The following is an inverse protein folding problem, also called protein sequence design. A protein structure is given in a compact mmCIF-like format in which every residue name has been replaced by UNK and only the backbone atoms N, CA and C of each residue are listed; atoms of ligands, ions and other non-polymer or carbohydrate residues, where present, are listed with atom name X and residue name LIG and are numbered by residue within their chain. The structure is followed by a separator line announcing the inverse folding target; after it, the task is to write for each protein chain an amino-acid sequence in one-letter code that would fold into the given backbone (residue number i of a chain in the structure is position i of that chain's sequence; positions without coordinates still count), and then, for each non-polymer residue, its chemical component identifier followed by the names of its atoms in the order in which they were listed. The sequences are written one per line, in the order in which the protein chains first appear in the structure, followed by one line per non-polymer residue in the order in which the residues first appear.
data_IF_842158748418
#
_entry.id   IF_842158748418
#
_cell.length_a   1.000
_cell.length_b   1.000
_cell.length_c   1.000
_cell.angle_alpha   90.00
_cell.angle_beta   90.00
_cell.angle_gamma   90.00
#
_symmetry.space_group_name_H-M   'P 1'
#
loop_
_entity.id
_entity.type
_entity.pdbx_description
1 polymer ?
#
# COMPACT_ATOMS: atom_id res chain seq x y z
N UNK A 1 -86.42 24.33 -8.23
CA UNK A 1 -84.55 23.93 -8.98
C UNK A 1 -84.11 24.06 -7.59
N UNK A 2 -82.88 23.57 -7.76
CA UNK A 2 -81.66 23.75 -7.12
C UNK A 2 -81.71 24.10 -5.48
N UNK A 3 -81.73 22.42 -4.42
CA UNK A 3 -80.01 22.16 -4.17
C UNK A 3 -79.06 23.11 -2.71
N UNK A 4 -79.10 22.58 -1.78
CA UNK A 4 -77.78 22.06 -1.62
C UNK A 4 -77.64 21.67 -0.18
N UNK A 5 -77.12 20.37 0.17
CA UNK A 5 -76.85 20.60 2.04
C UNK A 5 -75.40 20.23 1.73
N UNK A 6 -74.86 20.78 2.19
CA UNK A 6 -73.45 20.43 2.37
C UNK A 6 -72.61 19.49 3.56
N UNK A 7 -71.31 18.54 2.75
CA UNK A 7 -71.09 17.12 3.10
C UNK A 7 -69.54 18.01 3.55
N UNK A 8 -69.27 17.95 4.94
CA UNK A 8 -67.60 18.07 5.39
C UNK A 8 -67.05 17.36 5.31
N UNK A 9 -65.93 17.02 4.76
CA UNK A 9 -64.99 15.64 4.72
C UNK A 9 -63.84 16.31 5.76
N UNK A 10 -63.37 14.97 6.83
CA UNK A 10 -62.66 15.02 7.11
C UNK A 10 -61.43 14.13 7.05
N UNK A 11 -60.24 14.82 6.51
CA UNK A 11 -59.13 14.18 5.79
C UNK A 11 -58.32 13.38 6.76
N UNK A 12 -58.21 12.58 6.79
CA UNK A 12 -57.03 11.66 8.06
C UNK A 12 -55.46 11.63 7.59
N UNK A 13 -54.86 12.39 7.76
CA UNK A 13 -53.29 12.56 7.62
C UNK A 13 -52.66 11.19 8.33
N UNK A 14 -52.36 9.86 7.54
CA UNK A 14 -51.44 8.56 8.01
C UNK A 14 -50.17 8.75 7.69
N UNK A 15 -49.14 8.86 9.00
CA UNK A 15 -48.00 8.93 8.58
C UNK A 15 -47.41 7.82 8.29
N UNK A 16 -46.59 8.10 6.95
CA UNK A 16 -45.73 6.53 6.12
C UNK A 16 -44.66 6.19 7.14
N UNK A 17 -44.78 5.32 7.82
CA UNK A 17 -43.64 4.83 8.58
C UNK A 17 -42.78 4.13 7.53
N UNK A 18 -41.53 4.78 7.31
CA UNK A 18 -40.49 4.13 6.48
C UNK A 18 -39.75 2.80 7.37
N UNK A 19 -39.98 1.48 7.26
CA UNK A 19 -39.33 0.90 7.69
C UNK A 19 -38.16 0.75 7.26
N UNK A 20 -36.84 1.10 7.63
CA UNK A 20 -35.39 0.66 7.09
C UNK A 20 -35.54 -0.72 7.56
N UNK A 21 -35.52 -1.61 6.74
CA UNK A 21 -35.15 -3.05 7.10
C UNK A 21 -33.71 -2.88 7.62
N UNK A 22 -33.11 -4.04 8.27
CA UNK A 22 -32.15 -3.72 9.32
C UNK A 22 -30.90 -4.17 7.83
N UNK A 23 -30.01 -4.03 7.17
CA UNK A 23 -29.06 -4.39 6.25
C UNK A 23 -28.39 -5.42 7.58
N UNK A 24 -29.33 -6.57 6.45
CA UNK A 24 -27.96 -7.46 7.44
C UNK A 24 -26.70 -7.84 7.21
N UNK A 25 -25.90 -8.08 7.76
CA UNK A 25 -24.65 -7.38 7.40
C UNK A 25 -24.16 -8.84 7.33
N UNK A 26 -23.89 -9.00 5.72
CA UNK A 26 -23.12 -10.21 5.35
C UNK A 26 -21.75 -10.36 5.68
N UNK A 27 -21.93 -11.63 6.17
CA UNK A 27 -20.50 -12.15 6.92
C UNK A 27 -19.81 -12.61 5.39
N UNK A 28 -18.71 -12.09 5.48
CA UNK A 28 -17.47 -12.48 4.17
C UNK A 28 -17.50 -14.09 4.30
N UNK A 29 -17.01 -14.56 2.59
CA UNK A 29 -16.58 -15.40 2.81
C UNK A 29 -15.44 -16.01 3.70
N UNK A 30 -15.18 -17.30 3.85
CA UNK A 30 -14.39 -17.62 4.59
C UNK A 30 -12.70 -17.52 4.04
N UNK A 31 -13.05 -17.61 2.93
CA UNK A 31 -11.62 -17.23 1.60
C UNK A 31 -11.40 -15.29 1.89
N UNK A 32 -12.41 -14.06 1.69
CA UNK A 32 -12.05 -12.83 2.13
C UNK A 32 -11.99 -12.82 3.39
N UNK A 33 -12.16 -13.40 4.27
CA UNK A 33 -12.29 -13.52 5.64
C UNK A 33 -10.10 -13.75 5.98
N UNK A 34 -9.71 -14.51 5.55
CA UNK A 34 -8.43 -15.25 5.60
C UNK A 34 -7.75 -14.29 4.29
N UNK A 35 -7.90 -13.82 3.83
CA UNK A 35 -7.53 -12.61 2.68
C UNK A 35 -6.93 -11.81 3.78
N UNK A 36 -8.07 -10.93 4.33
CA UNK A 36 -8.36 -10.02 4.83
C UNK A 36 -7.36 -9.75 6.33
N UNK A 37 -7.41 -10.71 7.07
CA UNK A 37 -6.98 -11.06 8.05
C UNK A 37 -5.19 -11.22 7.83
N UNK A 38 -4.59 -12.20 6.82
CA UNK A 38 -3.91 -11.96 6.55
C UNK A 38 -3.23 -10.86 5.83
N UNK A 39 -3.74 -9.89 5.19
CA UNK A 39 -3.69 -8.30 5.05
C UNK A 39 -3.36 -7.50 5.59
N UNK A 40 -4.67 -7.43 7.09
CA UNK A 40 -4.18 -7.21 8.46
C UNK A 40 -3.03 -7.61 8.85
N UNK A 41 -2.29 -9.08 8.97
CA UNK A 41 -0.87 -8.69 10.10
C UNK A 41 0.00 -8.28 8.69
N UNK A 42 0.39 -8.21 7.53
CA UNK A 42 0.76 -7.39 6.76
C UNK A 42 1.02 -5.74 7.19
N UNK A 43 -0.35 -4.99 7.45
CA UNK A 43 -0.74 -3.76 7.79
C UNK A 43 0.16 -3.58 9.30
N UNK A 44 -0.03 -4.34 10.21
CA UNK A 44 0.64 -4.48 11.55
C UNK A 44 1.67 -4.29 11.23
N UNK A 45 2.92 -5.42 10.32
CA UNK A 45 4.06 -5.72 10.25
C UNK A 45 4.72 -3.89 9.80
N UNK A 46 4.00 -3.29 8.45
CA UNK A 46 4.24 -2.46 8.22
C UNK A 46 4.63 -1.11 9.12
N UNK A 47 3.32 -1.14 9.70
CA UNK A 47 3.11 -0.02 10.54
C UNK A 47 4.02 0.10 11.80
N UNK A 48 3.78 -1.50 12.80
CA UNK A 48 5.60 -1.12 13.61
C UNK A 48 6.42 -1.23 13.15
N UNK A 49 7.01 -1.54 11.78
CA UNK A 49 8.45 -1.38 11.18
C UNK A 49 8.56 -0.07 11.14
N UNK A 50 7.85 0.79 10.41
CA UNK A 50 8.08 2.53 10.06
C UNK A 50 8.22 3.07 11.69
N UNK A 51 7.08 2.81 12.74
CA UNK A 51 6.75 3.24 14.41
C UNK A 51 8.44 2.77 15.02
N UNK A 52 8.50 1.70 14.75
CA UNK A 52 10.17 1.44 15.50
C UNK A 52 11.30 2.24 14.71
N UNK A 53 11.26 2.55 13.64
CA UNK A 53 12.47 2.55 12.41
C UNK A 53 12.87 4.01 13.12
N UNK A 54 11.63 4.88 12.72
CA UNK A 54 11.42 6.60 12.96
C UNK A 54 11.75 7.02 14.50
N UNK A 55 11.15 6.04 15.57
CA UNK A 55 11.80 6.44 16.56
C UNK A 55 13.20 5.70 16.94
N UNK A 56 14.04 5.24 16.29
CA UNK A 56 15.25 4.69 16.85
C UNK A 56 16.10 5.52 15.84
N UNK A 57 16.31 6.37 14.75
CA UNK A 57 17.32 6.96 13.81
C UNK A 57 16.81 8.37 13.48
N UNK A 58 17.82 9.10 14.38
CA UNK A 58 18.11 10.99 13.86
C UNK A 58 18.34 11.34 13.21
N UNK A 59 17.91 12.75 12.70
CA UNK A 59 18.12 13.20 11.14
C UNK A 59 19.88 13.21 10.84
N UNK A 60 20.96 13.09 11.88
CA UNK A 60 22.57 12.85 11.86
C UNK A 60 22.53 11.49 10.95
N UNK A 61 21.80 10.15 11.44
CA UNK A 61 21.72 9.09 11.01
C UNK A 61 21.43 8.85 9.46
N UNK A 62 20.74 10.04 9.58
CA UNK A 62 20.02 10.32 7.72
C UNK A 62 21.31 10.59 6.67
N UNK A 63 21.84 11.56 7.38
CA UNK A 63 22.81 12.46 6.81
C UNK A 63 24.05 11.57 6.64
N UNK A 64 24.49 10.73 7.37
CA UNK A 64 26.19 10.28 7.42
C UNK A 64 25.34 9.00 6.65
N UNK A 65 24.47 8.32 5.99
CA UNK A 65 23.66 7.52 4.86
C UNK A 65 23.64 8.12 3.95
N UNK A 66 23.87 9.23 3.79
CA UNK A 66 24.21 9.84 2.45
C UNK A 66 23.12 10.73 2.05
N UNK A 67 21.63 10.99 2.70
CA UNK A 67 20.61 11.68 1.85
C UNK A 67 21.26 13.43 1.97
N UNK A 68 20.61 14.05 0.95
CA UNK A 68 21.25 15.36 1.03
C UNK A 68 19.74 15.84 1.98
N UNK A 69 18.86 15.70 2.04
CA UNK A 69 18.51 16.43 2.86
C UNK A 69 17.17 15.70 4.16
N UNK A 70 17.84 15.09 5.21
CA UNK A 70 17.24 14.23 6.38
C UNK A 70 16.06 14.29 6.56
N UNK A 71 15.59 15.61 6.39
CA UNK A 71 14.00 15.80 6.37
C UNK A 71 13.11 15.22 5.48
N UNK A 72 13.67 15.31 4.20
CA UNK A 72 13.19 14.34 3.03
C UNK A 72 13.27 12.92 3.43
N UNK A 73 13.88 12.21 4.04
CA UNK A 73 13.67 11.14 3.96
C UNK A 73 12.74 10.82 5.71
N UNK A 74 12.69 11.47 6.30
CA UNK A 74 12.38 11.49 7.51
C UNK A 74 10.71 11.91 7.25
N UNK A 75 10.24 12.57 6.64
CA UNK A 75 9.14 13.36 6.32
C UNK A 75 8.30 12.11 5.30
N UNK A 76 8.84 11.74 4.62
CA UNK A 76 8.55 10.37 3.69
C UNK A 76 8.19 9.41 4.40
N UNK A 77 9.16 9.00 5.10
CA UNK A 77 8.92 7.76 6.12
C UNK A 77 7.85 8.27 7.36
N UNK A 78 7.33 9.23 7.76
CA UNK A 78 6.50 9.35 8.68
C UNK A 78 5.14 9.47 8.12
N UNK A 79 5.26 9.74 6.41
CA UNK A 79 3.87 9.62 5.81
C UNK A 79 3.44 8.64 5.54
N UNK A 80 4.59 7.59 5.27
CA UNK A 80 3.96 6.47 5.15
C UNK A 80 3.63 5.60 6.35
N UNK A 81 4.69 6.19 7.59
CA UNK A 81 3.64 5.15 8.58
C UNK A 81 2.44 5.39 9.15
N UNK A 82 2.14 6.50 8.84
CA UNK A 82 0.51 7.22 8.77
C UNK A 82 -0.38 6.68 8.21
N UNK A 83 -0.23 6.11 7.03
CA UNK A 83 -0.94 5.54 5.99
C UNK A 83 -0.90 3.97 6.44
N UNK A 84 0.25 3.69 6.94
CA UNK A 84 0.13 1.97 7.05
C UNK A 84 -1.16 1.75 8.29
N UNK A 85 -0.78 2.85 9.28
CA UNK A 85 -1.31 2.90 10.37
C UNK A 85 -2.98 3.14 10.10
N UNK A 86 -3.19 3.82 9.27
CA UNK A 86 -4.44 3.86 8.65
C UNK A 86 -5.27 2.60 8.03
N UNK A 87 -4.29 1.98 7.24
CA UNK A 87 -4.91 0.45 6.82
C UNK A 87 -5.01 -0.24 7.83
N UNK A 88 -4.02 -0.36 8.49
CA UNK A 88 -4.28 -1.33 9.70
C UNK A 88 -5.71 -1.09 10.24
N UNK A 89 -5.98 0.15 10.58
CA UNK A 89 -7.19 0.41 11.26
C UNK A 89 -7.95 -0.14 10.38
N UNK A 90 -8.46 0.33 9.11
CA UNK A 90 -9.83 0.34 7.94
C UNK A 90 -9.91 -1.11 8.14
N UNK A 91 -8.62 -1.77 7.64
CA UNK A 91 -9.07 -3.69 7.52
C UNK A 91 -9.70 -4.27 8.75
N UNK A 92 -8.58 -4.08 10.37
CA UNK A 92 -9.36 -4.00 11.17
C UNK A 92 -11.07 -3.86 11.64
N UNK A 93 -11.56 -2.93 10.86
CA UNK A 93 -13.27 -2.72 11.45
C UNK A 93 -13.43 -3.34 10.00
N UNK A 94 -13.15 -3.60 8.96
CA UNK A 94 -13.64 -4.32 7.39
C UNK A 94 -13.85 -5.58 8.09
N UNK A 95 -13.03 -6.30 8.80
CA UNK A 95 -13.36 -7.29 9.22
C UNK A 95 -14.09 -8.01 9.94
N UNK A 96 -14.14 -6.39 11.36
CA UNK A 96 -15.12 -6.81 12.36
C UNK A 96 -16.68 -6.68 11.56
N UNK A 97 -16.94 -5.68 10.73
CA UNK A 97 -18.02 -5.19 9.72
C UNK A 97 -18.72 -6.34 9.31
N UNK A 98 -17.93 -7.86 8.70
CA UNK A 98 -18.30 -8.75 7.79
C UNK A 98 -17.76 -9.68 8.78
N UNK A 99 -18.24 -9.52 10.04
CA UNK A 99 -18.03 -10.55 10.88
C UNK A 99 -16.74 -11.97 11.31
N UNK A 100 -15.70 -11.09 10.86
CA UNK A 100 -14.32 -12.05 10.60
C UNK A 100 -13.37 -11.26 12.01
N UNK A 101 -12.94 -11.76 12.79
CA UNK A 101 -12.01 -11.57 13.68
C UNK A 101 -10.45 -10.73 13.42
N UNK A 102 -10.05 -10.54 13.86
CA UNK A 102 -8.88 -9.12 13.45
C UNK A 102 -7.67 -9.98 13.87
N UNK A 103 -6.81 -10.79 13.40
CA UNK A 103 -5.39 -10.83 14.04
C UNK A 103 -4.64 -10.11 14.48
N UNK A 104 -3.52 -10.06 15.41
CA UNK A 104 -2.42 -9.46 16.40
C UNK A 104 -1.38 -10.41 16.67
N UNK A 105 -0.47 -9.83 15.71
CA UNK A 105 0.96 -10.59 15.73
C UNK A 105 1.87 -9.72 16.34
N UNK A 106 3.32 -10.19 16.69
CA UNK A 106 4.38 -9.34 17.55
C UNK A 106 5.60 -9.61 16.49
N UNK A 107 5.84 -8.70 16.04
CA UNK A 107 7.32 -8.36 15.17
C UNK A 107 8.47 -8.06 15.35
N UNK A 108 9.79 -8.76 15.08
CA UNK A 108 11.27 -8.61 15.45
C UNK A 108 11.59 -7.54 14.08
N UNK A 109 12.80 -6.82 14.05
CA UNK A 109 13.19 -5.76 13.42
C UNK A 109 14.34 -5.57 13.89
N UNK A 110 14.64 -6.34 15.01
CA UNK A 110 16.09 -5.73 15.68
C UNK A 110 17.34 -6.14 14.13
N UNK A 111 17.17 -7.17 13.48
CA UNK A 111 17.99 -7.24 12.68
C UNK A 111 17.87 -6.45 11.23
N UNK A 112 17.03 -5.77 10.94
CA UNK A 112 17.09 -4.75 9.73
C UNK A 112 17.12 -3.19 9.98
N UNK A 113 16.92 -2.55 11.71
CA UNK A 113 16.77 -1.52 11.97
C UNK A 113 18.45 -1.58 12.68
N UNK A 114 19.33 -1.60 12.15
CA UNK A 114 20.78 -2.12 12.24
C UNK A 114 21.23 -0.62 12.33
N UNK A 115 21.10 0.10 11.20
CA UNK A 115 21.40 1.77 10.47
C UNK A 115 20.34 2.01 9.58
N UNK A 116 20.28 3.33 9.22
CA UNK A 116 19.31 3.62 8.15
C UNK A 116 19.39 3.25 6.63
N UNK A 117 20.93 2.79 6.02
CA UNK A 117 20.91 2.27 4.73
C UNK A 117 20.06 1.22 4.61
N UNK A 118 20.56 0.50 6.16
CA UNK A 118 19.76 -0.96 5.92
C UNK A 118 18.15 -0.97 6.01
N UNK A 119 17.86 -0.22 7.05
CA UNK A 119 16.31 -0.04 7.09
C UNK A 119 15.52 0.83 5.72
N UNK A 120 16.13 1.56 5.33
CA UNK A 120 15.61 2.62 3.84
C UNK A 120 15.41 0.68 2.89
N UNK A 121 16.74 -0.22 2.59
CA UNK A 121 16.41 -0.91 1.90
C UNK A 121 15.16 -1.72 2.13
N UNK A 122 15.13 -1.88 3.46
CA UNK A 122 13.96 -2.92 3.93
C UNK A 122 12.51 -2.32 3.65
N UNK A 123 12.50 -0.97 3.89
CA UNK A 123 11.71 -0.22 3.36
C UNK A 123 11.27 -0.57 2.62
N UNK A 124 11.80 -0.61 1.45
CA UNK A 124 11.44 -0.43 0.10
C UNK A 124 10.94 -1.91 -0.40
N UNK A 125 11.90 -3.02 0.21
CA UNK A 125 11.43 -4.74 -0.29
C UNK A 125 9.83 -4.25 0.53
N UNK A 126 9.66 -4.11 1.92
CA UNK A 126 8.32 -4.08 2.49
C UNK A 126 7.32 -3.82 1.74
N UNK A 127 7.41 -2.61 1.34
CA UNK A 127 6.70 -1.90 0.45
C UNK A 127 6.07 -2.22 -1.11
N UNK A 128 7.25 -2.50 -1.36
CA UNK A 128 6.81 -4.07 -2.82
C UNK A 128 6.31 -4.76 -2.01
N UNK A 129 6.11 -5.80 -1.39
CA UNK A 129 5.71 -6.54 -1.10
C UNK A 129 3.93 -6.62 -0.36
N UNK A 130 3.61 -5.76 0.11
CA UNK A 130 2.53 -5.24 0.18
C UNK A 130 1.66 -4.82 -1.24
N UNK A 131 2.65 -4.11 -2.24
CA UNK A 131 1.66 -4.01 -3.58
C UNK A 131 1.35 -5.33 -4.34
N UNK A 132 2.47 -6.39 -3.73
CA UNK A 132 2.63 -7.72 -4.67
C UNK A 132 1.54 -8.82 -4.06
N UNK A 133 1.77 -8.45 -2.85
CA UNK A 133 0.44 -9.10 -2.23
C UNK A 133 -1.24 -8.85 -2.11
N UNK A 134 -1.35 -7.53 -2.17
CA UNK A 134 -2.38 -6.89 -3.30
C UNK A 134 -3.12 -7.24 -4.12
N UNK A 135 -2.06 -7.07 -4.86
CA UNK A 135 -2.44 -7.32 -6.13
C UNK A 135 -2.36 -8.92 -6.50
N UNK A 136 -1.73 -10.13 -6.24
CA UNK A 136 -1.76 -11.48 -5.67
C UNK A 136 -3.25 -11.75 -5.19
N UNK A 137 -3.65 -11.22 -4.33
CA UNK A 137 -4.90 -11.33 -3.37
C UNK A 137 -6.07 -11.19 -4.21
N UNK A 138 -6.08 -9.77 -5.02
CA UNK A 138 -7.19 -9.51 -5.72
C UNK A 138 -7.86 -10.37 -6.50
N UNK A 139 -7.51 -11.36 -7.28
CA UNK A 139 -8.43 -13.08 -8.02
C UNK A 139 -9.10 -13.35 -6.72
N UNK A 140 -8.70 -13.43 -5.30
CA UNK A 140 -9.18 -13.85 -4.11
C UNK A 140 -10.63 -13.61 -3.47
N UNK A 141 -10.72 -12.40 -3.95
CA UNK A 141 -11.39 -12.02 -2.90
C UNK A 141 -12.99 -11.61 -4.01
N UNK A 142 -14.04 -12.16 -3.60
CA UNK A 142 -15.46 -12.72 -4.14
C UNK A 142 -16.21 -11.63 -3.71
N UNK A 143 -16.23 -10.84 -2.27
CA UNK A 143 -17.18 -9.35 -2.28
C UNK A 143 -16.27 -8.09 -2.92
N UNK A 144 -17.23 -7.58 -3.59
CA UNK A 144 -17.03 -6.38 -4.56
C UNK A 144 -16.05 -5.32 -3.29
N UNK A 145 -17.29 -5.01 -2.35
CA UNK A 145 -16.55 -3.94 -1.71
C UNK A 145 -15.57 -3.91 -0.93
N UNK A 146 -14.88 -5.04 -0.18
CA UNK A 146 -13.58 -5.95 0.39
C UNK A 146 -12.67 -5.52 -1.01
N UNK A 147 -13.04 -6.14 -2.65
CA UNK A 147 -11.89 -5.58 -3.23
C UNK A 147 -11.89 -4.04 -3.43
N UNK A 148 -12.59 -3.50 -3.42
CA UNK A 148 -12.40 -2.20 -4.02
C UNK A 148 -11.82 -1.30 -2.62
N UNK A 149 -11.53 -1.52 -1.24
CA UNK A 149 -10.94 -1.43 -0.31
C UNK A 149 -9.49 -2.07 -0.28
N UNK A 150 -9.55 -2.75 -0.89
CA UNK A 150 -7.96 -3.65 -0.96
C UNK A 150 -7.59 -2.90 -2.12
N UNK A 151 -8.20 -2.69 -3.15
CA UNK A 151 -7.91 -2.04 -4.47
C UNK A 151 -7.33 -0.41 -3.76
N UNK A 152 -7.92 0.34 -3.19
CA UNK A 152 -7.51 2.00 -3.09
C UNK A 152 -6.52 1.96 -2.07
N UNK A 153 -5.90 0.96 -1.11
CA UNK A 153 -5.00 0.61 -0.16
C UNK A 153 -4.12 0.49 -1.19
N UNK A 154 -4.04 -0.33 -2.32
CA UNK A 154 -2.87 -1.14 -3.37
C UNK A 154 -2.53 0.21 -3.83
N UNK A 155 -3.01 1.33 -4.28
CA UNK A 155 -2.80 2.71 -5.06
C UNK A 155 -2.02 3.39 -4.24
N UNK A 156 -2.18 3.73 -3.54
CA UNK A 156 -1.24 4.10 -1.66
C UNK A 156 0.04 3.44 -1.67
N UNK A 157 -0.10 1.96 -1.61
CA UNK A 157 1.45 0.85 -1.63
C UNK A 157 2.49 1.27 -2.77
N UNK A 158 1.46 1.38 -3.61
CA UNK A 158 2.46 1.72 -5.12
C UNK A 158 3.27 3.26 -5.15
N UNK A 159 2.26 4.20 -4.63
CA UNK A 159 3.22 5.61 -4.20
C UNK A 159 4.35 5.66 -3.41
N UNK A 160 3.72 5.17 -2.15
CA UNK A 160 5.02 4.90 -1.30
C UNK A 160 6.26 3.96 -1.90
N UNK A 161 6.01 2.58 -2.41
CA UNK A 161 7.04 2.16 -3.42
C UNK A 161 7.63 3.25 -4.01
N UNK A 162 6.73 3.95 -5.28
CA UNK A 162 7.40 5.11 -6.31
C UNK A 162 8.61 6.38 -5.06
N UNK A 163 7.92 6.69 -3.52
CA UNK A 163 9.11 7.41 -3.15
C UNK A 163 10.31 6.20 -2.03
N UNK A 164 9.80 5.58 -2.20
CA UNK A 164 11.12 4.21 -1.47
C UNK A 164 12.13 4.15 -2.63
N UNK A 165 11.92 3.71 -3.99
CA UNK A 165 12.22 4.02 -5.15
C UNK A 165 13.19 5.67 -5.25
N UNK A 166 12.94 5.98 -5.07
CA UNK A 166 13.59 7.85 -5.27
C UNK A 166 14.24 7.98 -3.84
N UNK A 167 14.03 7.70 -2.76
CA UNK A 167 14.78 7.70 -1.47
C UNK A 167 16.12 6.93 -1.71
N UNK A 168 16.08 5.36 -2.29
CA UNK A 168 16.61 4.91 -2.74
C UNK A 168 17.87 5.08 -3.99
N UNK A 169 17.51 6.33 -4.22
CA UNK A 169 18.47 6.68 -5.81
C UNK A 169 18.25 6.03 -7.17
N UNK A 170 16.97 5.24 -7.48
CA UNK A 170 17.03 4.76 -8.06
C UNK A 170 15.65 5.28 -9.17
N UNK A 171 15.07 4.87 -10.57
CA UNK A 171 14.29 4.92 -11.20
C UNK A 171 12.68 5.23 -9.94
N UNK A 172 12.17 6.36 -10.43
CA UNK A 172 11.18 6.39 -9.40
C UNK A 172 9.94 5.37 -9.91
N UNK A 173 9.64 4.96 -10.97
CA UNK A 173 8.50 4.18 -11.28
C UNK A 173 9.47 2.96 -12.84
N UNK A 174 10.21 2.43 -12.38
CA UNK A 174 11.59 0.93 -12.87
C UNK A 174 10.60 0.23 -13.84
N UNK A 175 9.55 -0.14 -13.69
CA UNK A 175 8.37 -1.28 -14.59
C UNK A 175 7.37 -0.62 -14.99
N UNK A 176 6.44 -1.14 -15.70
CA UNK A 176 5.13 -0.57 -16.40
C UNK A 176 4.29 -1.32 -15.46
N UNK A 177 4.92 -2.32 -15.00
CA UNK A 177 3.48 -3.62 -14.52
C UNK A 177 4.52 -4.23 -13.05
N UNK A 178 4.02 -4.17 -12.03
CA UNK A 178 4.37 -4.59 -10.63
C UNK A 178 4.07 -6.55 -11.37
N UNK A 179 4.56 -6.98 -9.54
CA UNK A 179 4.34 -8.98 -10.10
C UNK A 179 3.78 -8.87 -8.96
N UNK A 180 2.53 -10.01 -9.14
CA UNK A 180 1.79 -10.47 -8.13
C UNK A 180 2.10 -11.43 -7.45
N UNK A 181 2.10 -11.71 -5.91
CA UNK A 181 2.61 -12.76 -5.45
C UNK A 181 1.63 -13.45 -4.40
N UNK A 182 1.67 -14.75 -4.77
CA UNK A 182 -0.04 -15.80 -3.57
C UNK A 182 0.64 -15.00 -2.37
N UNK A 183 -0.60 -15.34 -1.39
CA UNK A 183 -0.32 -15.13 0.59
C UNK A 183 0.95 -16.29 0.74
N UNK A 184 0.99 -17.45 0.37
CA UNK A 184 1.86 -18.31 0.33
C UNK A 184 3.53 -17.84 0.49
N UNK A 185 3.85 -17.10 -0.93
CA UNK A 185 4.83 -16.79 -1.43
C UNK A 185 5.34 -15.19 -0.36
N UNK A 186 4.27 -14.41 0.01
CA UNK A 186 3.96 -13.58 0.39
C UNK A 186 4.47 -13.78 2.00
N UNK A 187 4.14 -14.66 2.57
CA UNK A 187 4.67 -15.22 4.09
C UNK A 187 5.97 -15.36 4.00
N UNK A 188 6.22 -16.44 2.87
CA UNK A 188 7.43 -16.71 2.93
C UNK A 188 8.89 -16.03 2.72
N UNK A 189 8.08 -14.85 2.77
CA UNK A 189 9.12 -13.57 2.38
C UNK A 189 9.03 -12.44 3.93
N UNK A 190 7.81 -12.19 4.33
CA UNK A 190 7.53 -11.43 5.43
C UNK A 190 7.69 -12.30 6.65
N UNK A 191 7.72 -13.60 6.93
CA UNK A 191 7.67 -14.41 7.69
C UNK A 191 8.45 -14.30 9.11
N UNK A 192 9.95 -14.02 8.28
CA UNK A 192 10.90 -14.17 9.43
C UNK A 192 11.01 -12.55 9.98
N UNK A 193 10.20 -11.70 10.00
CA UNK A 193 9.76 -10.82 11.02
C UNK A 193 8.83 -11.00 11.96
N UNK A 194 7.78 -11.94 11.65
CA UNK A 194 7.00 -12.52 12.18
C UNK A 194 7.49 -13.35 13.51
N UNK A 195 6.85 -13.10 14.90
CA UNK A 195 7.20 -14.01 16.23
C UNK A 195 6.04 -14.29 17.10
N UNK A 196 6.65 -15.50 18.13
CA UNK A 196 5.31 -15.88 18.73
C UNK A 196 4.32 -16.21 18.24
N UNK A 197 3.13 -16.29 18.55
CA UNK A 197 1.99 -16.94 17.56
C UNK A 197 1.32 -16.43 17.04
N UNK A 198 1.26 -16.50 15.40
CA UNK A 198 0.54 -15.37 14.53
C UNK A 198 -0.28 -16.34 13.84
N UNK A 199 -1.52 -16.79 14.20
CA UNK A 199 -2.29 -18.07 13.28
C UNK A 199 -3.08 -17.63 11.85
N UNK A 200 -2.00 -17.67 11.14
CA UNK A 200 -2.18 -16.58 9.62
C UNK A 200 -3.13 -17.88 9.01
N UNK A 201 -3.35 -18.74 9.36
CA UNK A 201 -3.77 -20.06 8.44
C UNK A 201 -3.00 -20.10 7.22
N UNK A 202 -2.18 -19.69 6.83
CA UNK A 202 -1.06 -19.88 5.84
C UNK A 202 -0.24 -20.42 5.89
N UNK A 203 0.47 -21.68 4.86
CA UNK A 203 1.50 -22.54 4.93
C UNK A 203 2.55 -21.60 3.82
N UNK A 204 3.54 -20.90 4.61
CA UNK A 204 4.47 -20.45 4.03
C UNK A 204 5.02 -21.34 2.79
N UNK A 205 5.72 -20.89 1.24
CA UNK A 205 6.15 -21.40 0.18
C UNK A 205 8.01 -21.58 1.13
N UNK A 206 8.77 -22.39 0.77
CA UNK A 206 10.55 -22.76 0.92
C UNK A 206 10.86 -21.41 1.07
N UNK A 207 11.10 -20.78 1.81
CA UNK A 207 12.09 -19.80 1.62
C UNK A 207 13.36 -19.10 1.15
N UNK A 208 13.49 -18.59 0.23
CA UNK A 208 14.91 -17.98 -0.81
C UNK A 208 15.54 -17.32 0.03
N UNK A 209 16.95 -17.12 -0.09
CA UNK A 209 17.87 -16.02 0.58
C UNK A 209 18.96 -16.01 -0.67
N UNK A 210 19.10 -15.05 -1.28
CA UNK A 210 19.86 -14.30 -2.03
C UNK A 210 21.22 -14.00 -1.07
N UNK A 211 22.11 -14.57 -1.34
CA UNK A 211 23.48 -14.17 -0.74
C UNK A 211 24.83 -13.70 -1.41
N UNK A 212 24.54 -12.71 -2.01
CA UNK A 212 25.08 -11.94 -3.09
C UNK A 212 25.26 -10.48 -2.02
N UNK A 213 26.72 -9.41 -2.11
CA UNK A 213 27.24 -8.71 -1.12
C UNK A 213 26.97 -7.47 -1.63
N UNK A 214 27.05 -7.42 -2.77
CA UNK A 214 26.59 -6.00 -3.56
C UNK A 214 25.39 -5.98 -4.56
N UNK A 215 25.49 -4.64 -4.77
CA UNK A 215 24.13 -4.78 -5.29
C UNK A 215 24.20 -5.57 -6.42
N UNK A 216 23.38 -6.68 -7.20
CA UNK A 216 23.25 -6.85 -8.59
C UNK A 216 23.13 -5.98 -9.50
N UNK A 217 23.82 -6.08 -10.03
CA UNK A 217 24.01 -5.23 -11.29
C UNK A 217 23.97 -6.44 -12.99
N UNK A 218 22.72 -5.59 -14.24
CA UNK A 218 22.88 -6.81 -15.11
C UNK A 218 24.54 -7.53 -15.86
N UNK A 219 24.19 -8.57 -15.52
CA UNK A 219 25.41 -9.96 -15.88
C UNK A 219 25.93 -10.17 -14.41
N UNK A 220 26.03 -9.92 -13.48
CA UNK A 220 25.81 -10.46 -12.03
C UNK A 220 25.54 -12.07 -11.95
N UNK A 221 26.45 -12.79 -11.33
CA UNK A 221 25.70 -14.35 -10.67
C UNK A 221 24.98 -13.91 -9.58
N UNK A 222 23.61 -14.11 -9.39
CA UNK A 222 22.83 -14.51 -8.48
C UNK A 222 22.95 -15.51 -7.64
N UNK A 223 24.04 -15.76 -6.67
CA UNK A 223 23.54 -16.80 -5.76
C UNK A 223 22.96 -16.81 -4.62
N UNK A 224 22.33 -17.87 -4.09
CA UNK A 224 21.12 -17.90 -2.88
C UNK A 224 21.57 -19.74 -2.13
N UNK A 225 20.65 -19.10 -0.94
CA UNK A 225 20.44 -20.13 0.00
C UNK A 225 19.16 -20.29 0.35
N UNK A 226 18.52 -22.18 0.92
CA UNK A 226 17.63 -22.24 1.52
C UNK A 226 17.35 -23.60 1.30
N UNK A 227 16.13 -23.78 2.05
CA UNK A 227 15.93 -25.39 2.21
C UNK A 227 15.73 -26.07 0.66
N UNK A 228 16.12 -27.31 0.72
CA UNK A 228 16.22 -28.26 -0.55
C UNK A 228 17.42 -27.50 -1.63
N UNK A 229 18.05 -26.52 -1.40
CA UNK A 229 19.01 -25.99 -1.84
C UNK A 229 20.51 -26.37 -1.81
N UNK A 230 20.27 -28.04 -1.85
CA UNK A 230 22.01 -28.53 -1.79
C UNK A 230 22.80 -28.86 -2.62
N UNK A 231 22.57 -27.89 -4.14
CA UNK A 231 23.37 -28.11 -4.97
C UNK A 231 22.90 -27.40 -5.67
N UNK A 232 24.10 -26.85 -7.32
CA UNK A 232 22.87 -26.28 -8.44
C UNK A 232 22.48 -27.24 -9.56
N UNK A 233 22.58 -28.64 -9.86
CA UNK A 233 22.72 -30.09 -10.52
C UNK A 233 21.08 -29.95 -10.66
N UNK A 234 20.36 -29.45 -11.97
CA UNK A 234 19.33 -29.91 -12.39
C UNK A 234 18.03 -28.31 -11.58
N UNK A 235 18.89 -27.85 -10.95
CA UNK A 235 17.87 -26.67 -10.12
C UNK A 235 18.11 -25.59 -11.49
N UNK A 236 16.74 -24.54 -11.40
CA UNK A 236 16.91 -23.68 -12.71
C UNK A 236 16.14 -22.27 -11.47
N UNK A 237 16.67 -21.53 -12.14
CA UNK A 237 16.09 -19.84 -11.35
C UNK A 237 15.33 -19.26 -12.67
N UNK A 238 14.46 -19.01 -11.89
CA UNK A 238 13.36 -17.94 -12.85
C UNK A 238 13.43 -16.48 -12.38
N UNK A 239 13.68 -15.32 -13.00
CA UNK A 239 13.91 -14.32 -12.55
C UNK A 239 12.55 -13.55 -13.05
N UNK A 240 11.50 -13.06 -12.53
CA UNK A 240 10.04 -12.71 -13.26
C UNK A 240 10.39 -11.30 -13.04
N UNK A 241 10.16 -10.49 -14.07
CA UNK A 241 9.57 -8.71 -13.88
C UNK A 241 8.74 -8.41 -14.43
N UNK A 242 8.28 -7.12 -13.60
CA UNK A 242 6.98 -6.54 -14.11
C UNK A 242 6.55 -6.48 -15.25
N UNK A 243 5.37 -6.91 -16.02
CA UNK A 243 4.90 -6.69 -17.35
C UNK A 243 5.38 -7.68 -18.29
N UNK A 244 6.24 -8.82 -17.99
CA UNK A 244 6.66 -9.94 -18.87
C UNK A 244 5.70 -11.33 -18.34
N UNK A 245 5.09 -11.97 -19.54
CA UNK A 245 3.88 -12.64 -19.59
C UNK A 245 4.58 -14.06 -18.64
N UNK A 246 5.95 -14.09 -18.54
CA UNK A 246 6.87 -15.38 -18.24
C UNK A 246 7.83 -15.24 -17.18
N UNK A 247 8.61 -15.93 -16.68
CA UNK A 247 9.81 -15.63 -16.01
C UNK A 247 10.95 -16.10 -17.29
N UNK A 248 11.85 -15.04 -16.88
CA UNK A 248 13.39 -15.75 -17.47
C UNK A 248 14.07 -16.92 -16.47
N UNK A 249 13.79 -18.01 -17.80
CA UNK A 249 14.19 -19.00 -16.84
C UNK A 249 16.09 -19.15 -17.22
N UNK A 250 16.73 -19.51 -16.18
CA UNK A 250 18.38 -20.22 -16.42
C UNK A 250 18.96 -21.07 -15.60
N UNK A 251 19.28 -21.83 -16.13
CA UNK A 251 20.24 -23.14 -14.82
C UNK A 251 20.66 -22.06 -14.13
N UNK A 252 20.63 -22.74 -12.62
CA UNK A 252 20.89 -22.00 -11.49
C UNK A 252 22.42 -21.84 -11.43
N UNK A 253 23.43 -22.54 -11.72
CA UNK A 253 24.83 -22.20 -11.90
C UNK A 253 25.08 -20.94 -12.91
N UNK A 254 24.32 -20.88 -13.63
CA UNK A 254 24.31 -19.63 -14.75
C UNK A 254 23.17 -18.67 -14.44
N UNK A 255 22.74 -18.57 -13.53
CA UNK A 255 21.63 -17.48 -12.61
C UNK A 255 22.20 -15.62 -13.12
N UNK A 256 22.52 -15.63 -13.83
CA UNK A 256 22.77 -14.02 -14.46
C UNK A 256 21.66 -13.34 -14.43
N UNK A 257 21.81 -12.08 -13.84
CA UNK A 257 21.06 -10.78 -13.82
C UNK A 257 20.97 -10.58 -15.08
N UNK A 258 19.61 -10.89 -16.45
CA UNK A 258 20.02 -10.28 -17.92
C UNK A 258 20.16 -8.93 -18.14
N UNK A 259 20.89 -8.62 -19.11
CA UNK A 259 20.95 -7.11 -19.51
C UNK A 259 19.07 -6.69 -19.80
N UNK A 260 19.19 -5.30 -19.33
CA UNK A 260 18.16 -4.32 -19.57
C UNK A 260 17.45 -4.51 -18.60
N UNK A 261 17.23 -4.99 -17.54
CA UNK A 261 16.18 -5.20 -16.48
C UNK A 261 16.77 -4.25 -15.54
N UNK A 262 15.37 -3.09 -15.27
CA UNK A 262 15.85 -2.02 -13.91
C UNK A 262 14.59 -2.35 -13.13
N UNK A 263 14.71 -2.33 -11.72
CA UNK A 263 13.42 -2.32 -10.42
C UNK A 263 13.69 -3.67 -9.80
N UNK A 264 12.15 -3.79 -9.77
CA UNK A 264 12.54 -5.11 -8.92
C UNK A 264 12.15 -6.50 -9.71
N UNK A 265 12.71 -7.43 -9.01
CA UNK A 265 12.80 -8.77 -9.64
C UNK A 265 12.02 -9.68 -8.49
N UNK A 266 11.35 -10.69 -9.09
CA UNK A 266 11.05 -12.22 -7.68
C UNK A 266 11.79 -13.16 -8.88
N UNK A 267 12.80 -13.45 -7.79
CA UNK A 267 13.25 -14.70 -8.01
C UNK A 267 13.22 -16.53 -7.44
N UNK A 268 12.45 -17.06 -8.11
CA UNK A 268 12.27 -18.27 -8.04
C UNK A 268 13.11 -19.30 -8.14
N UNK A 269 13.42 -20.60 -7.47
CA UNK A 269 14.14 -22.21 -7.73
C UNK A 269 12.90 -23.07 -8.26
N UNK A 270 13.61 -23.50 -9.36
CA UNK A 270 12.36 -24.71 -9.93
C UNK A 270 13.63 -25.86 -9.90
N UNK A 271 12.62 -27.20 -9.31
CA UNK A 271 13.14 -28.29 -10.24
C UNK A 271 13.32 -28.48 -12.05
N UNK A 272 12.36 -27.48 -12.68
CA UNK A 272 12.71 -27.67 -14.00
C UNK A 272 12.74 -26.50 -14.72
N UNK A 273 12.94 -26.59 -15.77
CA UNK A 273 13.23 -25.88 -17.28
C UNK A 273 12.12 -24.76 -17.38
N UNK A 274 10.53 -24.87 -16.96
CA UNK A 274 9.61 -24.16 -17.36
C UNK A 274 9.27 -23.20 -17.13
N UNK A 275 9.35 -22.22 -17.31
CA UNK A 275 9.19 -20.83 -17.07
C UNK A 275 8.03 -20.59 -16.17
N UNK A 276 7.83 -19.60 -15.53
CA UNK A 276 6.48 -19.65 -14.71
C UNK A 276 6.08 -18.45 -15.12
N UNK A 277 4.33 -18.69 -14.86
CA UNK A 277 3.73 -18.18 -15.96
C UNK A 277 3.56 -16.50 -14.64
N UNK A 278 3.51 -15.35 -15.30
CA UNK A 278 3.33 -13.63 -14.33
C UNK A 278 2.06 -14.16 -13.84
N UNK A 279 0.86 -14.48 -14.52
CA UNK A 279 -0.38 -14.79 -13.82
C UNK A 279 -0.32 -15.61 -12.96
N UNK A 280 -0.89 -14.74 -11.13
CA UNK A 280 -0.72 -15.94 -10.26
C UNK A 280 -1.52 -16.57 -9.82
N UNK A 281 -2.83 -16.62 -10.62
CA UNK A 281 -3.75 -17.91 -10.91
C UNK A 281 -3.24 -18.78 -11.61
N UNK A 282 -2.28 -18.89 -12.39
CA UNK A 282 -1.94 -20.09 -13.80
C UNK A 282 -0.48 -20.35 -13.41
N UNK A 283 0.17 -19.53 -12.34
CA UNK A 283 1.75 -19.76 -12.16
C UNK A 283 1.71 -21.30 -11.67
N UNK A 284 2.37 -22.06 -12.16
CA UNK A 284 2.79 -23.64 -11.60
C UNK A 284 3.70 -23.46 -10.53
N UNK A 285 2.82 -24.17 -9.34
CA UNK A 285 3.63 -24.41 -7.80
C UNK A 285 4.62 -25.45 -8.12
N UNK A 286 4.16 -26.26 -8.25
CA UNK A 286 4.26 -27.86 -8.04
C UNK A 286 6.30 -28.18 -8.41
N UNK A 287 6.32 -27.27 -8.78
CA UNK A 287 7.85 -27.71 -9.86
C UNK A 287 8.94 -26.33 -8.31
N UNK A 288 8.17 -25.90 -7.79
CA UNK A 288 8.23 -24.62 -6.92
C UNK A 288 9.14 -24.97 -5.71
N UNK A 289 11.14 -25.35 -5.75
CA UNK A 289 11.86 -25.72 -4.62
C UNK A 289 12.01 -24.25 -3.69
N UNK A 290 11.42 -23.67 -3.72
CA UNK A 290 12.12 -22.27 -2.93
C UNK A 290 11.57 -20.70 -3.79
N UNK A 291 11.38 -20.00 -3.02
CA UNK A 291 11.21 -18.67 -3.29
C UNK A 291 10.08 -17.86 -3.17
N UNK A 292 9.18 -16.85 -3.76
CA UNK A 292 10.80 -15.97 -4.37
C UNK A 292 11.02 -15.52 -3.41
N UNK A 293 12.32 -14.64 -3.49
CA UNK A 293 13.31 -13.91 -2.84
C UNK A 293 13.22 -12.60 -4.07
N UNK A 294 12.67 -11.44 -3.23
CA UNK A 294 12.43 -9.94 -3.80
C UNK A 294 13.81 -9.33 -3.93
N UNK A 295 14.15 -9.11 -5.03
CA UNK A 295 15.70 -8.03 -5.49
C UNK A 295 15.27 -7.12 -6.28
N UNK A 296 16.11 -6.23 -6.60
CA UNK A 296 16.13 -4.98 -7.01
C UNK A 296 17.46 -4.42 -7.73
N UNK A 297 16.94 -4.37 -9.00
CA UNK A 297 18.20 -4.17 -9.97
C UNK A 297 18.62 -2.89 -10.53
N UNK A 298 19.28 -1.68 -10.04
CA UNK A 298 18.90 -0.32 -10.09
C UNK A 298 19.92 0.48 -11.15
N UNK A 299 19.68 -0.39 -12.36
CA UNK A 299 20.12 -0.44 -13.67
C UNK A 299 20.19 1.36 -14.44
N UNK A 300 19.28 1.94 -14.47
CA UNK A 300 18.86 2.93 -14.73
C UNK A 300 18.34 4.10 -13.69
N UNK A 301 19.36 4.58 -12.68
CA UNK A 301 18.98 5.79 -11.71
C UNK A 301 18.64 6.93 -12.04
N UNK A 302 17.51 7.73 -12.02
CA UNK A 302 17.02 9.10 -12.33
C UNK A 302 17.81 10.52 -11.66
N UNK A 303 17.61 11.12 -12.31
CA UNK A 303 18.20 13.08 -11.47
C UNK A 303 17.70 13.18 -10.40
N UNK A 304 16.22 12.81 -10.34
CA UNK A 304 15.66 12.74 -9.18
C UNK A 304 16.06 11.62 -7.98
N UNK A 305 15.95 10.41 -7.89
CA UNK A 305 16.77 9.96 -6.89
C UNK A 305 18.01 10.48 -6.67
N UNK A 306 18.73 10.70 -7.69
CA UNK A 306 20.25 10.98 -7.37
C UNK A 306 20.20 12.25 -6.93
N UNK A 307 19.61 13.43 -7.04
CA UNK A 307 19.65 14.30 -6.05
C UNK A 307 18.99 14.35 -4.50
N UNK A 308 18.54 13.03 -4.46
CA UNK A 308 18.28 12.59 -2.93
C UNK A 308 19.20 12.02 -2.34
N UNK A 309 19.95 11.46 -2.70
CA UNK A 309 21.56 10.96 -2.73
C UNK A 309 22.50 11.79 -2.02
N UNK A 310 22.45 12.57 -2.09
CA UNK A 310 23.22 13.92 -2.34
C UNK A 310 24.77 14.01 -3.42
N UNK A 311 24.22 14.71 -4.46
CA UNK A 311 25.62 13.99 -5.50
C UNK A 311 26.73 15.19 -5.08
N UNK A 312 28.15 14.55 -4.95
CA UNK A 312 29.19 15.27 -4.71
C UNK A 312 29.12 16.31 -6.36
N UNK A 313 29.44 17.65 -6.18
CA UNK A 313 29.36 18.28 -7.53
C UNK A 313 30.63 18.14 -7.94
N UNK A 314 31.05 17.18 -9.15
CA UNK A 314 31.96 16.83 -9.72
C UNK A 314 31.90 16.01 -11.06
N UNK A 315 31.80 16.53 -12.17
CA UNK A 315 32.21 16.07 -13.42
C UNK A 315 31.12 14.77 -14.18
N UNK A 316 30.81 14.96 -14.62
CA UNK A 316 30.47 14.30 -15.88
C UNK A 316 31.68 12.95 -16.08
N UNK A 317 31.39 11.51 -15.60
CA UNK A 317 32.24 10.59 -16.20
C UNK A 317 32.63 10.00 -14.74
N UNK A 318 32.06 9.52 -13.93
CA UNK A 318 31.88 8.33 -12.87
C UNK A 318 31.03 7.92 -12.22
N UNK A 319 30.81 6.53 -12.22
CA UNK A 319 29.91 5.59 -11.71
C UNK A 319 29.92 6.16 -9.97
N UNK A 320 28.65 6.95 -10.02
CA UNK A 320 28.22 6.94 -8.69
C UNK A 320 27.85 5.99 -7.91
N UNK A 321 29.23 5.34 -7.10
CA UNK A 321 28.71 3.93 -6.36
C UNK A 321 28.04 4.52 -5.27
N UNK A 322 26.62 4.02 -5.11
CA UNK A 322 26.37 3.51 -3.78
C UNK A 322 26.76 2.44 -3.25
N UNK A 323 27.41 2.94 -2.09
CA UNK A 323 27.62 1.84 -1.39
C UNK A 323 26.79 1.34 -0.27
N UNK A 324 26.74 0.26 -0.73
CA UNK A 324 25.53 -0.82 -0.15
C UNK A 324 26.97 -0.96 0.85
N UNK A 325 26.17 -1.84 2.11
CA UNK A 325 27.49 -2.91 3.03
C UNK A 325 26.85 -3.95 2.03
N UNK A 326 28.11 -4.89 2.66
CA UNK A 326 28.30 -6.59 2.11
C UNK A 326 27.68 -7.41 2.84
N UNK A 327 27.44 -8.56 2.38
CA UNK A 327 25.93 -9.52 2.02
C UNK A 327 25.89 -9.99 3.78
N UNK A 328 26.50 -9.80 4.67
CA UNK A 328 26.05 -10.32 5.93
C UNK A 328 24.92 -9.60 6.58
N UNK A 329 24.96 -8.52 6.14
CA UNK A 329 23.51 -7.41 7.07
C UNK A 329 22.40 -7.32 6.08
N UNK A 330 22.54 -7.69 4.35
CA UNK A 330 21.01 -7.98 3.95
C UNK A 330 20.62 -8.89 3.50
N UNK A 331 21.57 -9.89 4.01
CA UNK A 331 21.10 -11.62 3.26
C UNK A 331 20.57 -12.31 4.58
N UNK A 332 21.13 -11.79 5.84
CA UNK A 332 21.02 -12.90 6.94
C UNK A 332 19.46 -12.31 7.43
N UNK A 333 19.44 -11.17 7.29
CA UNK A 333 17.76 -10.25 7.99
C UNK A 333 16.74 -11.54 8.61
N UNK A 334 16.71 -12.33 7.33
CA UNK A 334 15.73 -13.48 7.50
C UNK A 334 15.86 -14.79 8.29
N UNK A 335 17.50 -15.10 8.53
CA UNK A 335 17.89 -16.15 8.68
C UNK A 335 18.85 -16.67 9.78
N UNK A 336 18.60 -15.34 10.82
CA UNK A 336 19.85 -14.89 11.98
C UNK A 336 19.09 -15.24 13.19
N UNK A 337 18.11 -14.99 13.46
CA UNK A 337 17.24 -15.02 15.22
C UNK A 337 18.25 -15.82 16.14
N UNK A 338 18.35 -16.72 15.92
CA UNK A 338 18.66 -17.44 17.00
C UNK A 338 20.36 -17.75 16.94
N UNK A 339 20.89 -16.78 18.01
CA UNK A 339 22.41 -16.76 18.65
C UNK A 339 22.64 -15.54 19.51
N UNK A 340 22.16 -15.42 20.82
CA UNK A 340 23.13 -15.02 21.87
C UNK A 340 23.20 -13.91 22.33
N UNK A 341 22.69 -13.20 22.79
CA UNK A 341 23.35 -12.70 24.25
C UNK A 341 23.90 -11.09 24.78
N UNK A 342 22.96 -10.33 25.43
CA UNK A 342 23.64 -9.25 26.70
C UNK A 342 24.57 -8.11 26.51
N UNK A 343 23.65 -7.17 26.97
CA UNK A 343 24.36 -6.45 27.88
C UNK A 343 25.18 -5.06 27.46
N UNK A 344 24.20 -4.07 28.04
CA UNK A 344 25.07 -3.32 29.14
C UNK A 344 24.59 -1.42 28.17
N UNK A 345 24.36 -0.31 29.02
CA UNK A 345 24.67 0.73 29.20
C UNK A 345 23.49 2.10 28.92
N UNK A 346 22.71 2.52 29.90
CA UNK A 346 22.18 3.87 29.56
C UNK A 346 23.52 4.84 30.09
N UNK A 347 22.97 5.69 29.37
CA UNK A 347 23.38 7.67 29.87
C UNK A 347 22.47 8.14 29.18
N UNK A 348 22.05 8.96 30.04
CA UNK A 348 20.57 10.28 29.55
C UNK A 348 21.27 11.78 29.08
N UNK A 349 20.54 12.36 28.38
CA UNK A 349 20.89 13.83 27.91
C UNK A 349 19.57 14.68 27.71
N UNK A 350 19.40 15.62 28.66
CA UNK A 350 18.27 16.42 28.50
C UNK A 350 18.32 17.57 27.58
N UNK A 351 16.87 18.41 27.32
CA UNK A 351 16.58 19.09 26.44
C UNK A 351 16.98 20.55 26.78
N UNK A 352 16.70 21.32 25.44
CA UNK A 352 15.41 22.49 25.23
C UNK A 352 16.18 23.50 24.17
N UNK A 353 15.26 24.34 23.18
CA UNK A 353 15.39 24.95 22.29
C UNK A 353 13.70 25.18 21.82
N UNK A 354 13.34 26.48 22.29
CA UNK A 354 12.14 26.99 21.71
C UNK A 354 11.60 27.30 19.84
N UNK A 355 10.63 27.37 19.47
CA UNK A 355 9.84 27.52 18.52
C UNK A 355 10.16 29.37 18.26
N UNK A 356 9.55 29.84 16.97
CA UNK A 356 8.78 30.79 16.16
C UNK A 356 8.11 30.48 14.94
N UNK A 357 7.28 31.19 14.71
CA UNK A 357 5.59 31.12 13.97
C UNK A 357 5.49 30.89 12.38
N UNK A 358 4.46 29.99 11.89
CA UNK A 358 3.55 29.57 10.87
C UNK A 358 3.37 30.62 10.23
N UNK A 359 3.18 30.06 8.91
CA UNK A 359 2.19 30.43 7.58
C UNK A 359 1.12 29.34 7.61
N UNK A 360 0.09 29.43 7.28
CA UNK A 360 -1.43 28.73 7.20
C UNK A 360 -1.88 28.13 5.57
N UNK A 361 -1.69 26.31 6.02
CA UNK A 361 -2.09 25.62 4.53
C UNK A 361 -3.33 25.57 4.56
N UNK A 362 -4.08 25.80 3.71
CA UNK A 362 -5.44 25.28 3.74
C UNK A 362 -5.57 23.77 2.80
N UNK A 363 -5.99 22.73 4.19
CA UNK A 363 -6.21 21.36 4.08
C UNK A 363 -7.29 21.30 3.36
N UNK A 364 -7.18 20.43 2.00
CA UNK A 364 -8.53 20.29 0.92
C UNK A 364 -9.60 19.69 1.88
N UNK A 365 -10.26 19.73 1.47
CA UNK A 365 -12.00 18.61 2.61
C UNK A 365 -11.85 17.54 2.38
N UNK A 366 -12.04 16.07 2.78
CA UNK A 366 -12.43 15.05 2.28
C UNK A 366 -13.27 14.78 1.63
N UNK A 367 -13.74 14.35 0.09
CA UNK A 367 -14.89 14.28 0.05
C UNK A 367 -15.71 13.36 0.35
N UNK A 368 -16.88 13.87 0.79
CA UNK A 368 -18.32 13.65 2.11
C UNK A 368 -18.91 12.90 1.43
N UNK A 369 -18.64 12.46 0.05
CA UNK A 369 -20.07 11.60 -0.47
C UNK A 369 -20.73 10.48 0.13
N UNK A 370 -21.87 10.58 0.57
CA UNK A 370 -22.57 9.65 1.29
C UNK A 370 -23.61 9.34 0.44
N UNK A 371 -23.19 8.16 -0.41
CA UNK A 371 -24.51 7.66 -1.15
C UNK A 371 -24.61 6.75 -2.48
N UNK A 372 -25.55 6.38 -2.88
CA UNK A 372 -25.65 5.69 -4.34
C UNK A 372 -25.22 6.55 -5.46
N UNK A 373 -23.74 5.90 -6.29
CA UNK A 373 -23.67 6.12 -6.92
C UNK A 373 -25.10 6.62 -8.33
N UNK A 374 -24.59 7.62 -9.38
CA UNK A 374 -25.68 7.98 -10.39
C UNK A 374 -26.69 6.62 -11.08
N UNK A 375 -25.76 5.56 -11.17
CA UNK A 375 -25.97 4.49 -11.72
C UNK A 375 -26.90 3.52 -11.04
N UNK A 376 -26.63 3.61 -9.66
CA UNK A 376 -27.48 2.65 -8.41
C UNK A 376 -26.95 1.62 -7.96
N UNK A 377 -25.50 1.34 -9.08
CA UNK A 377 -24.83 0.32 -8.53
C UNK A 377 -24.09 -0.18 -7.47
N UNK A 378 -23.43 0.80 -7.18
CA UNK A 378 -22.50 1.44 -5.43
C UNK A 378 -23.12 2.32 -4.30
N UNK A 379 -22.66 1.44 -3.78
CA UNK A 379 -23.35 2.90 -2.56
C UNK A 379 -22.23 3.30 -1.91
N UNK A 380 -21.58 4.72 -1.97
CA UNK A 380 -20.59 5.31 -1.21
C UNK A 380 -20.81 5.06 0.29
N UNK A 381 -20.36 4.75 1.02
CA UNK A 381 -20.78 4.73 2.72
C UNK A 381 -20.18 5.34 3.30
N UNK A 382 -19.32 6.66 2.52
CA UNK A 382 -18.63 7.87 3.13
C UNK A 382 -17.33 7.58 3.82
N UNK A 383 -17.03 8.32 4.38
CA UNK A 383 -15.69 8.16 5.09
C UNK A 383 -15.77 8.81 6.37
N UNK A 384 -16.09 7.67 7.45
CA UNK A 384 -15.81 8.36 8.87
C UNK A 384 -14.78 8.39 9.20
N UNK A 385 -14.24 9.67 9.31
CA UNK A 385 -12.60 9.52 10.13
C UNK A 385 -12.69 9.53 11.30
N UNK A 386 -11.91 8.68 11.62
CA UNK A 386 -11.70 7.87 13.14
C UNK A 386 -10.45 9.00 13.84
N UNK A 387 -11.23 9.69 14.56
CA UNK A 387 -10.31 11.00 15.21
C UNK A 387 -8.81 10.43 15.65
N UNK A 388 -8.15 10.88 15.45
CA UNK A 388 -6.87 10.46 16.29
C UNK A 388 -6.70 10.88 17.31
N UNK A 389 -6.22 10.62 18.25
CA UNK A 389 -6.86 10.78 19.98
C UNK A 389 -5.06 11.64 20.00
N UNK A 390 -4.28 11.54 18.94
CA UNK A 390 -2.63 11.86 19.32
C UNK A 390 -3.04 13.75 18.60
N UNK A 391 -4.13 13.92 18.04
CA UNK A 391 -3.78 15.49 17.43
C UNK A 391 -5.22 16.27 18.50
N UNK A 392 -5.29 16.11 19.79
CA UNK A 392 -6.05 17.00 20.87
C UNK A 392 -5.15 18.10 21.23
N UNK A 393 -4.47 18.92 20.52
CA UNK A 393 -3.94 19.82 20.85
C UNK A 393 -3.96 21.41 20.08
N UNK A 394 -4.84 22.23 20.72
CA UNK A 394 -4.60 23.64 20.84
C UNK A 394 -5.99 24.05 19.65
N UNK A 395 -6.90 24.39 19.85
CA UNK A 395 -7.69 26.00 19.43
C UNK A 395 -8.64 26.27 19.66
N UNK A 396 -8.87 26.56 20.74
CA UNK A 396 -9.69 27.57 21.70
C UNK A 396 -9.42 29.42 20.84
N UNK A 397 -10.50 29.06 19.64
CA UNK A 397 -10.84 30.64 20.10
C UNK A 397 -12.51 30.93 19.24
N UNK A 398 -12.47 32.01 20.34
CA UNK A 398 -13.94 32.79 20.81
C UNK A 398 -13.92 33.98 19.52
N UNK A 399 -15.32 33.68 18.81
CA UNK A 399 -16.23 34.78 18.49
C UNK A 399 -17.39 34.35 18.64
N UNK A 400 -18.22 35.01 19.70
CA UNK A 400 -19.93 35.75 19.60
C UNK A 400 -19.79 36.87 19.15
N UNK A 401 -20.41 37.06 18.15
CA UNK A 401 -21.08 38.02 17.79
C UNK A 401 -22.43 37.54 17.20
N UNK A 402 -23.45 38.11 17.85
CA UNK A 402 -25.14 38.10 17.84
C UNK A 402 -25.14 39.27 16.74
N UNK A 403 -26.46 38.66 15.65
CA UNK A 403 -27.06 39.85 15.04
C UNK A 403 -28.46 39.35 15.26
N UNK A 404 -29.10 39.61 16.01
CA UNK A 404 -30.86 39.12 15.81
C UNK A 404 -31.45 40.15 15.48
N UNK A 405 -32.63 39.58 14.29
CA UNK A 405 -34.09 39.81 14.24
C UNK A 405 -34.64 40.02 13.28
N UNK A 406 -36.05 39.60 12.61
CA UNK A 406 -36.83 39.84 12.24
C UNK A 406 -37.07 40.25 10.52
N UNK A 407 -37.91 39.57 9.89
CA UNK A 407 -39.01 39.48 8.82
C UNK A 407 -39.55 40.10 8.21
N UNK A 408 -40.64 39.96 7.66
CA UNK A 408 -41.74 40.63 6.55
C UNK A 408 -41.10 41.04 4.92
N UNK A 409 -41.81 40.95 3.99
CA UNK A 409 -43.00 40.55 3.39
C UNK A 409 -43.03 40.78 2.13
N UNK A 410 -43.95 39.90 1.47
CA UNK A 410 -45.05 40.69 0.15
C UNK A 410 -44.44 41.41 -1.56
N UNK A 411 -44.74 41.46 -2.75
CA UNK A 411 -46.01 40.34 -3.51
C UNK A 411 -45.56 41.11 -4.67
N UNK A 412 -46.16 40.07 -5.70
CA UNK A 412 -47.20 40.44 -6.94
C UNK A 412 -46.60 41.30 -8.36
N UNK A 413 -46.23 39.99 -9.22
CA UNK A 413 -47.31 40.12 -9.86
C UNK A 413 -47.03 39.39 -11.50
N UNK A 414 -47.81 38.30 -11.92
CA UNK A 414 -48.83 38.45 -12.97
C UNK A 414 -48.72 38.83 -14.14
N UNK A 415 -48.58 38.25 -15.09
CA UNK A 415 -49.37 37.49 -15.89
C UNK A 415 -49.48 37.30 -16.92
N UNK A 416 -50.20 35.73 -17.70
CA UNK A 416 -50.79 35.33 -19.06
C UNK A 416 -49.53 35.00 -20.08
N UNK A 417 -49.69 33.79 -21.18
CA UNK A 417 -50.28 33.65 -21.69
C UNK A 417 -50.90 33.25 -23.06
N UNK A 418 -50.92 31.75 -24.03
CA UNK A 418 -50.93 31.86 -25.32
C UNK A 418 -50.11 30.87 -25.40
N UNK A 419 -49.72 29.40 -26.65
CA UNK A 419 -50.51 28.83 -27.20
C UNK A 419 -50.46 29.52 -28.71
N UNK A 420 -49.85 28.79 -29.67
CA UNK A 420 -50.62 27.85 -30.42
C UNK A 420 -49.45 27.28 -31.58
N UNK A 421 -50.09 26.10 -31.61
CA UNK A 421 -49.57 24.97 -33.11
C UNK A 421 -49.16 25.78 -34.33
N UNK A 422 -47.61 24.94 -34.77
CA UNK A 422 -48.04 24.00 -35.84
C UNK A 422 -46.96 22.97 -36.58
N UNK A 423 -47.37 22.04 -36.92
CA UNK A 423 -46.27 21.29 -37.65
C UNK A 423 -46.03 21.34 -39.11
N UNK A 424 -45.04 21.20 -39.78
CA UNK A 424 -44.96 20.61 -41.09
C UNK A 424 -43.46 19.91 -41.43
N UNK A 425 -43.22 18.27 -41.12
CA UNK A 425 -43.12 17.23 -42.62
C UNK A 425 -42.40 17.09 -43.45
N UNK A 426 -40.91 16.08 -43.56
CA UNK A 426 -40.41 15.38 -44.63
C UNK A 426 -40.00 16.04 -45.35
N UNK A 427 -38.59 15.99 -46.22
CA UNK A 427 -38.04 15.00 -47.36
C UNK A 427 -37.20 14.73 -47.48
N UNK A 428 -37.10 13.16 -47.91
CA UNK A 428 -35.85 12.32 -48.18
C UNK A 428 -35.78 12.77 -49.81
N UNK A 429 -34.08 12.11 -49.84
CA UNK A 429 -33.79 12.05 -51.44
C UNK A 429 -32.50 12.70 -51.94
N UNK A 430 -31.36 12.90 -52.56
CA UNK A 430 -30.79 11.31 -53.16
C UNK A 430 -29.62 11.91 -54.05
N UNK A 431 -28.98 10.56 -54.16
CA UNK A 431 -28.01 10.66 -55.15
C UNK A 431 -26.32 11.44 -55.29
N UNK A 432 -25.22 10.80 -55.28
CA UNK A 432 -25.08 10.23 -56.43
C UNK A 432 -23.57 9.41 -55.77
#
# INVERSE_FOLDING_TARGET
MRYSSSLLAAALASPLVVSAAPIRARAASATDALVFQFANVLEQLETTFYQQGIAKFQQSDFQAAGFSSALIATQTLTTIQSDEATHTTVIQQALKDNGATPLTCNFDFSSVLTDVPTMAATARAVEYLGVSAYLGAATLLDDPVLLDSAASILTVEARHQTLLNILAGASSIPQAFDIPLTPQEVLSVAGGFITGDCPTGITPTNTLTVTNTAPLQPGDLVTVSGANISGTDNLFCNMMVGGAPFSINLPLASCNVPQGINGPVALWITSDQQPLANNVVDRATTQQVAGPAILFIDSQPEMLGAMVRGSSSGSAGSSTSTTTISPDQASSIIAGAAATATSGGSSSGTANGAAAPAAPASTPLPNNFTGTSPDGKVTVNGLTMVANPNLSGSATDSSSATATDSSSASSTDSSSASSTDTASAAATSSSS
#
